data_IF_527013730737
#
_entry.id   IF_527013730737
#
_cell.length_a   1.000
_cell.length_b   1.000
_cell.length_c   1.000
_cell.angle_alpha   90.00
_cell.angle_beta   90.00
_cell.angle_gamma   90.00
#
_symmetry.space_group_name_H-M   'P 1'
#
loop_
_entity.id
_entity.type
_entity.pdbx_description
1 polymer ?
#
# COMPACT_ATOMS: atom_id res chain seq x y z
N UNK A 1 19.10 -17.88 -9.90
CA UNK A 1 18.61 -16.51 -9.45
C UNK A 1 18.76 -16.10 -8.53
N UNK A 2 19.02 -15.24 -7.88
CA UNK A 2 19.00 -15.18 -6.23
C UNK A 2 17.87 -14.78 -5.27
N UNK A 3 18.11 -15.66 -4.19
CA UNK A 3 16.51 -16.00 -3.68
C UNK A 3 16.13 -14.78 -3.00
N UNK A 4 16.86 -13.81 -3.03
CA UNK A 4 17.05 -12.40 -2.46
C UNK A 4 15.67 -11.44 -3.57
N UNK A 5 16.19 -11.47 -5.02
CA UNK A 5 15.57 -10.97 -5.79
C UNK A 5 14.38 -11.46 -6.35
N UNK A 6 14.96 -12.86 -5.79
CA UNK A 6 12.30 -13.47 -5.61
C UNK A 6 11.85 -13.21 -4.90
N UNK A 7 11.84 -12.63 -3.50
CA UNK A 7 11.19 -12.24 -1.99
C UNK A 7 11.24 -10.93 -2.59
N UNK A 8 12.10 -9.35 -2.65
CA UNK A 8 11.65 -8.77 -3.26
C UNK A 8 10.83 -8.34 -4.33
N UNK A 9 10.65 -9.58 -5.55
CA UNK A 9 9.95 -9.44 -6.53
C UNK A 9 8.85 -9.39 -5.95
N UNK A 10 8.33 -11.00 -4.68
CA UNK A 10 7.36 -10.92 -4.38
C UNK A 10 6.73 -10.09 -3.27
N UNK A 11 7.46 -9.07 -2.55
CA UNK A 11 7.19 -7.87 -2.11
C UNK A 11 6.44 -6.70 -3.11
N UNK A 12 7.13 -6.62 -3.70
CA UNK A 12 6.97 -5.56 -5.37
C UNK A 12 4.89 -6.03 -5.22
N UNK A 13 5.11 -7.63 -5.70
CA UNK A 13 4.03 -8.08 -6.47
C UNK A 13 3.30 -7.64 -5.42
N UNK A 14 3.09 -8.22 -4.16
CA UNK A 14 1.76 -8.16 -3.15
C UNK A 14 1.44 -6.53 -3.12
N UNK A 15 2.44 -5.33 -3.21
CA UNK A 15 2.43 -3.98 -3.31
C UNK A 15 1.59 -3.70 -4.82
N UNK A 16 1.84 -3.94 -5.44
CA UNK A 16 1.01 -3.96 -6.75
C UNK A 16 0.05 -4.40 -6.89
N UNK A 17 -0.59 -5.22 -6.52
CA UNK A 17 -2.03 -6.28 -6.04
C UNK A 17 -2.52 -5.34 -5.09
N UNK A 18 -1.99 -4.92 -3.87
CA UNK A 18 -2.52 -4.07 -3.10
C UNK A 18 -3.33 -2.13 -3.73
N UNK A 19 -2.51 -2.13 -4.56
CA UNK A 19 -2.73 -0.32 -5.02
C UNK A 19 -3.67 -0.83 -6.18
N UNK A 20 -3.97 -1.98 -6.82
CA UNK A 20 -5.22 -2.35 -8.00
C UNK A 20 -5.85 -2.63 -7.83
N UNK A 21 -6.22 -3.63 -6.26
CA UNK A 21 -7.12 -4.79 -6.25
C UNK A 21 -8.84 -3.84 -5.80
N UNK A 22 -8.30 -2.67 -5.30
CA UNK A 22 -9.80 -1.84 -5.68
C UNK A 22 -10.84 -1.11 -6.53
N UNK A 23 -9.50 -1.07 -7.69
CA UNK A 23 -10.24 -0.62 -8.63
C UNK A 23 -11.02 -1.72 -9.96
N UNK A 24 -10.57 -2.72 -9.38
CA UNK A 24 -11.16 -3.85 -10.03
C UNK A 24 -12.35 -4.61 -9.50
N UNK A 25 -12.79 -3.81 -8.27
CA UNK A 25 -13.51 -4.10 -7.58
C UNK A 25 -14.83 -2.85 -7.65
N UNK A 26 -14.54 -1.89 -7.86
CA UNK A 26 -15.43 -0.77 -8.01
C UNK A 26 -16.90 -0.78 -7.38
N UNK A 27 -17.32 -1.07 -8.93
CA UNK A 27 -18.87 -1.35 -8.51
C UNK A 27 -19.55 -1.99 -7.67
N UNK A 28 -19.14 -3.37 -7.03
CA UNK A 28 -19.33 -4.02 -6.01
C UNK A 28 -19.08 -3.38 -4.60
N UNK A 29 -17.86 -2.40 -4.71
CA UNK A 29 -17.83 -1.95 -3.51
C UNK A 29 -18.72 -0.59 -3.10
N UNK A 30 -18.80 -0.18 -4.06
CA UNK A 30 -20.11 0.98 -4.20
C UNK A 30 -21.06 0.52 -3.84
N UNK A 31 -21.63 -1.01 -4.19
CA UNK A 31 -23.19 -1.18 -3.46
C UNK A 31 -22.95 -1.69 -2.05
N UNK A 32 -22.05 -2.16 -2.38
CA UNK A 32 -21.51 -2.49 -0.52
C UNK A 32 -22.00 -1.22 0.55
N UNK A 33 -21.05 -0.29 0.13
CA UNK A 33 -20.74 0.86 1.37
C UNK A 33 -21.84 1.62 0.84
N UNK A 34 -23.19 1.45 -0.29
CA UNK A 34 -24.01 2.35 -0.34
C UNK A 34 -23.94 3.76 -1.06
N UNK A 35 -22.68 3.63 -1.81
CA UNK A 35 -22.27 5.17 -2.23
C UNK A 35 -22.30 4.95 -3.78
N UNK A 36 -21.72 5.98 -4.27
CA UNK A 36 -21.67 6.21 -5.89
C UNK A 36 -20.18 5.36 -6.72
N UNK A 37 -19.95 5.01 -7.47
CA UNK A 37 -18.91 4.54 -8.01
C UNK A 37 -17.85 5.27 -8.15
N UNK A 38 -17.83 6.98 -8.75
CA UNK A 38 -17.13 7.91 -8.36
C UNK A 38 -16.34 7.91 -6.90
N UNK A 39 -17.65 8.12 -6.13
CA UNK A 39 -17.39 8.06 -4.17
C UNK A 39 -16.01 6.37 -3.67
N UNK A 40 -16.59 5.39 -4.21
CA UNK A 40 -15.51 4.50 -4.41
C UNK A 40 -14.54 4.42 -4.54
N UNK A 41 -14.27 4.92 -6.03
CA UNK A 41 -13.10 5.31 -6.83
C UNK A 41 -12.17 6.38 -5.88
N UNK A 42 -12.69 6.99 -4.97
CA UNK A 42 -11.53 7.60 -4.03
C UNK A 42 -10.92 7.05 -3.04
N UNK A 43 -11.22 5.89 -2.73
CA UNK A 43 -10.36 5.06 -2.32
C UNK A 43 -9.17 4.56 -2.63
N UNK A 44 -9.44 4.29 -4.17
CA UNK A 44 -8.02 4.06 -5.00
C UNK A 44 -7.41 5.10 -4.91
N UNK A 45 -8.08 6.48 -5.49
CA UNK A 45 -7.18 8.14 -5.43
C UNK A 45 -6.55 8.27 -3.99
N UNK A 46 -7.23 7.85 -2.74
CA UNK A 46 -6.57 8.32 -1.95
C UNK A 46 -5.04 7.28 -1.55
N UNK A 47 -5.21 6.36 -1.82
CA UNK A 47 -4.02 5.34 -1.42
C UNK A 47 -2.89 6.05 -2.70
N UNK A 48 -3.37 6.10 -4.44
CA UNK A 48 -2.53 6.96 -4.54
C UNK A 48 -1.70 7.91 -4.41
N UNK A 49 -2.39 8.88 -4.20
CA UNK A 49 -2.16 10.43 -3.56
C UNK A 49 -1.31 10.59 -2.30
N UNK A 50 -2.20 9.84 -1.66
CA UNK A 50 -0.66 9.80 0.07
C UNK A 50 0.41 8.46 -0.30
N UNK A 51 0.49 8.00 -1.28
CA UNK A 51 1.76 6.96 -1.59
C UNK A 51 2.55 8.44 -2.75
N UNK A 52 2.08 9.16 -3.65
CA UNK A 52 3.11 9.88 -4.36
C UNK A 52 3.80 10.99 -3.27
N UNK A 53 2.69 11.76 -2.57
CA UNK A 53 2.99 12.44 -1.67
C UNK A 53 3.99 11.93 -0.56
N UNK A 54 4.12 11.15 -0.40
CA UNK A 54 4.73 10.18 0.91
C UNK A 54 5.76 9.78 0.77
N UNK A 55 6.15 8.89 -0.40
CA UNK A 55 7.35 8.28 -1.11
C UNK A 55 8.54 9.50 -0.92
N UNK A 56 8.60 10.20 -1.66
CA UNK A 56 9.49 11.26 -1.59
C UNK A 56 10.43 11.40 -0.44
N UNK A 57 9.85 12.10 0.37
CA UNK A 57 10.29 13.06 2.23
C UNK A 57 10.48 11.73 2.91
N UNK A 58 9.78 10.53 2.84
CA UNK A 58 10.12 9.06 3.28
C UNK A 58 11.30 7.97 2.91
N UNK A 59 11.26 8.50 2.01
CA UNK A 59 12.57 7.47 1.01
C UNK A 59 13.86 8.15 1.76
N UNK A 60 13.96 9.83 1.94
CA UNK A 60 15.37 10.23 2.18
C UNK A 60 15.09 9.83 3.67
N UNK A 61 13.83 10.03 4.36
CA UNK A 61 13.86 9.98 6.39
C UNK A 61 14.26 8.54 6.55
N UNK A 62 14.06 7.56 5.27
CA UNK A 62 14.21 5.73 5.84
C UNK A 62 15.65 5.63 5.35
N UNK A 63 16.64 6.37 4.44
CA UNK A 63 17.66 5.74 3.45
C UNK A 63 18.94 5.68 4.72
N UNK A 64 19.18 5.72 6.21
CA UNK A 64 19.81 5.57 7.13
C UNK A 64 19.82 4.28 7.26
N UNK A 65 18.14 3.85 7.41
CA UNK A 65 17.68 2.57 7.93
C UNK A 65 18.17 0.94 7.30
N UNK A 66 18.06 0.07 8.12
CA UNK A 66 17.92 -1.43 7.59
C UNK A 66 17.21 -1.65 6.67
N UNK A 67 17.28 -1.83 5.45
CA UNK A 67 16.48 -1.72 4.40
C UNK A 67 15.10 -3.10 4.75
N UNK A 68 15.76 -4.07 5.61
CA UNK A 68 15.21 -5.21 5.78
C UNK A 68 13.73 -5.10 6.77
N UNK A 69 14.31 -4.27 7.72
CA UNK A 69 13.63 -4.10 8.53
C UNK A 69 12.34 -3.10 8.08
N UNK A 70 12.47 -1.99 7.39
CA UNK A 70 11.95 -1.47 6.72
C UNK A 70 10.63 -1.34 5.81
N UNK A 71 10.85 -3.13 5.27
CA UNK A 71 10.17 -3.64 4.34
C UNK A 71 9.47 -4.80 4.86
N UNK A 72 9.93 -5.08 6.41
CA UNK A 72 9.24 -5.98 6.92
C UNK A 72 8.00 -5.34 8.00
N UNK A 73 8.15 -3.92 8.10
CA UNK A 73 7.56 -3.05 8.80
C UNK A 73 6.34 -3.01 8.16
N UNK A 74 6.63 -2.62 6.81
CA UNK A 74 5.83 -2.17 5.88
C UNK A 74 4.35 -3.18 5.58
N UNK A 75 5.17 -3.91 4.98
CA UNK A 75 4.48 -5.57 5.13
C UNK A 75 3.40 -5.98 6.06
N UNK A 76 3.88 -5.88 7.40
CA UNK A 76 3.17 -5.85 8.85
C UNK A 76 2.45 -4.95 8.83
N UNK A 77 2.67 -3.53 8.27
CA UNK A 77 1.49 -2.43 8.31
C UNK A 77 0.44 -3.15 7.04
N UNK A 78 0.89 -3.00 6.18
CA UNK A 78 -0.42 -3.06 5.30
C UNK A 78 -0.99 -3.99 5.45
N UNK A 79 -0.53 -5.50 6.20
CA UNK A 79 -1.34 -6.41 6.64
C UNK A 79 -2.14 -6.29 7.37
N UNK A 80 -1.96 -5.76 8.68
CA UNK A 80 -2.62 -5.09 9.65
C UNK A 80 -4.11 -4.45 9.06
N UNK A 81 -3.43 -3.02 8.23
CA UNK A 81 -4.50 -2.17 7.64
C UNK A 81 -5.49 -2.42 6.86
N UNK A 82 -4.91 -3.91 5.90
CA UNK A 82 -6.06 -5.07 5.50
C UNK A 82 -7.23 -5.30 6.50
N UNK A 83 -6.68 -5.95 7.32
CA UNK A 83 -7.56 -6.79 8.33
C UNK A 83 -8.19 -5.79 9.28
N UNK A 84 -8.21 -4.72 9.46
CA UNK A 84 -8.72 -3.58 9.81
C UNK A 84 -9.99 -2.73 8.96
N UNK A 85 -9.42 -3.29 7.26
CA UNK A 85 -10.08 -2.82 5.93
C UNK A 85 -11.80 -3.58 6.41
N UNK A 86 -11.57 -4.78 6.68
CA UNK A 86 -12.68 -5.74 6.91
C UNK A 86 -13.91 -5.57 7.76
N UNK A 87 -12.58 -4.81 9.12
CA UNK A 87 -13.94 -4.39 10.10
C UNK A 87 -13.98 -2.97 9.81
N UNK A 88 -13.83 -2.14 8.62
CA UNK A 88 -14.63 -0.71 8.69
C UNK A 88 -15.87 -0.77 9.18
N UNK A 89 -16.34 0.19 9.63
CA UNK A 89 -17.66 0.15 9.76
C UNK A 89 -18.13 1.14 8.83
N UNK A 90 -17.65 2.05 8.05
CA UNK A 90 -18.07 3.23 7.58
C UNK A 90 -17.48 3.14 6.51
N UNK A 91 -17.67 4.17 5.49
CA UNK A 91 -16.63 4.70 3.71
C UNK A 91 -15.60 5.29 4.44
N UNK A 92 -15.85 6.38 5.54
CA UNK A 92 -15.04 7.02 6.08
C UNK A 92 -14.18 6.52 6.71
N UNK A 93 -14.54 5.69 7.49
CA UNK A 93 -13.30 4.45 8.05
C UNK A 93 -12.65 3.69 7.22
N UNK A 94 -12.52 3.18 6.03
CA UNK A 94 -12.18 2.84 5.07
C UNK A 94 -11.41 3.51 4.33
N UNK A 95 -11.83 4.91 4.05
CA UNK A 95 -10.74 6.00 3.63
C UNK A 95 -9.65 6.06 4.45
N UNK A 96 -9.85 6.33 5.43
CA UNK A 96 -8.71 6.04 6.57
C UNK A 96 -7.44 5.01 6.47
N UNK A 97 -7.87 3.85 6.34
CA UNK A 97 -7.41 3.16 6.26
C UNK A 97 -6.88 2.92 4.44
N UNK A 98 -7.01 3.20 3.91
CA UNK A 98 -6.77 3.41 2.75
C UNK A 98 -5.61 4.86 2.70
N UNK A 99 -5.64 5.79 3.00
CA UNK A 99 -4.59 6.68 3.24
C UNK A 99 -3.16 6.25 4.36
N UNK A 100 -3.54 5.06 5.42
CA UNK A 100 -2.30 4.11 5.47
C UNK A 100 -2.06 3.58 5.24
N UNK A 101 -2.32 2.76 3.95
CA UNK A 101 -1.83 1.85 3.32
C UNK A 101 -1.08 2.69 2.55
N UNK A 102 -1.84 3.71 2.01
CA UNK A 102 -0.55 4.55 1.26
C UNK A 102 0.88 4.96 1.79
N UNK A 103 0.78 5.21 2.98
CA UNK A 103 2.15 5.97 3.84
C UNK A 103 2.64 4.14 4.22
N UNK A 104 2.15 2.97 4.37
CA UNK A 104 2.50 2.08 4.85
C UNK A 104 3.29 1.52 3.71
N UNK A 105 2.71 1.61 2.33
CA UNK A 105 2.97 0.84 1.06
C UNK A 105 4.88 1.65 0.67
N UNK A 106 4.85 2.87 1.15
CA UNK A 106 6.13 3.87 0.91
C UNK A 106 7.27 3.61 1.36
N UNK A 107 6.80 2.33 2.20
CA UNK A 107 8.13 1.83 3.08
C UNK A 107 8.59 0.39 2.49
N UNK A 108 7.61 -0.30 1.41
CA UNK A 108 8.42 -1.39 0.93
C UNK A 108 8.76 -1.12 -0.49
N UNK A 109 7.97 -0.54 -1.26
CA UNK A 109 8.47 0.00 -2.83
C UNK A 109 9.56 0.60 -2.86
N UNK A 110 9.92 1.56 -3.11
CA UNK A 110 11.14 2.21 -2.78
C UNK A 110 12.39 1.97 -1.98
N UNK A 111 11.91 0.95 -0.72
CA UNK A 111 13.27 0.36 -0.26
C UNK A 111 13.31 -0.80 -1.39
N UNK A 112 12.31 -1.46 -1.27
CA UNK A 112 12.72 -3.05 -2.15
C UNK A 112 13.16 -2.49 -3.36
N UNK A 113 12.87 -1.30 -4.54
CA UNK A 113 13.71 -1.55 -5.44
C UNK A 113 14.65 -0.79 -5.28
N UNK A 114 14.91 0.39 -4.38
CA UNK A 114 16.95 0.52 -3.40
C UNK A 114 17.49 -0.84 -3.22
N UNK A 115 16.86 -1.83 -2.96
CA UNK A 115 17.37 -3.01 -2.11
C UNK A 115 18.03 -3.77 -3.40
N UNK A 116 17.08 -4.58 -4.46
CA UNK A 116 17.09 -4.83 -5.92
C UNK A 116 18.28 -4.41 -6.41
N UNK A 117 18.41 -3.09 -6.67
CA UNK A 117 19.55 -2.00 -7.49
C UNK A 117 21.06 -2.20 -6.73
N UNK A 118 21.02 -2.23 -5.62
CA UNK A 118 22.18 -2.89 -4.89
C UNK A 118 22.58 -4.79 -4.92
N UNK A 119 21.86 -4.93 -5.94
CA UNK A 119 22.68 -6.76 -5.72
C UNK A 119 23.05 -6.96 -6.81
#
# INVERSE_FOLDING_TARGET
>A
MDKRILVLALASFAMGTEAHVYAGHLAALAEELGVSVARAGQLAAAFAATYALAAPPLAGALAALDRRRVILAGLCAVGVLNLAAVAAPSFGALLAVRVLCGVAACLVGPTAAAAAAAL
#
